data_IF_599799970363
#
_entry.id   IF_599799970363
#
_cell.length_a   1.000
_cell.length_b   1.000
_cell.length_c   1.000
_cell.angle_alpha   90.00
_cell.angle_beta   90.00
_cell.angle_gamma   90.00
#
_symmetry.space_group_name_H-M   'P 1'
#
loop_
_entity.id
_entity.type
_entity.pdbx_description
1 polymer ?
#
# COMPACT_ATOMS: atom_id res chain seq x y z
N UNK A 1 3.15 9.19 1.42
CA UNK A 1 2.37 7.77 0.68
C UNK A 1 2.82 6.68 0.43
N UNK A 2 2.12 6.19 1.17
CA UNK A 2 2.64 4.45 0.96
C UNK A 2 2.25 3.50 0.15
N UNK A 3 2.89 2.88 -0.70
CA UNK A 3 2.86 1.71 -1.38
C UNK A 3 3.08 0.47 -0.85
N UNK A 4 1.87 -0.96 -1.14
CA UNK A 4 1.46 -1.59 -0.26
C UNK A 4 2.16 -2.72 -1.02
N UNK A 5 3.36 -3.95 -0.88
CA UNK A 5 3.60 -4.47 -1.58
C UNK A 5 2.75 -6.23 -1.59
N UNK A 6 1.76 -5.99 -2.18
CA UNK A 6 0.46 -7.78 -2.25
C UNK A 6 1.06 -8.19 -3.32
N UNK A 7 2.17 -8.42 -3.92
CA UNK A 7 2.88 -9.34 -5.25
C UNK A 7 2.44 -10.94 -5.42
N UNK A 8 1.98 -11.29 -4.15
CA UNK A 8 1.26 -12.58 -4.48
C UNK A 8 -0.74 -12.39 -4.49
N UNK A 9 -0.49 -11.38 -4.84
CA UNK A 9 -2.62 -11.22 -4.74
C UNK A 9 -3.01 -12.15 -3.56
N UNK A 10 -2.54 -11.68 -2.46
CA UNK A 10 -3.18 -12.47 -0.91
C UNK A 10 -4.76 -12.01 -1.37
N UNK A 11 -5.98 -12.47 -1.26
CA UNK A 11 -7.03 -12.18 -1.12
C UNK A 11 -7.63 -12.03 0.49
N UNK A 12 -7.50 -10.64 0.97
CA UNK A 12 -7.58 -10.53 2.32
C UNK A 12 -9.70 -10.80 2.92
N UNK A 13 -10.11 -10.72 1.28
CA UNK A 13 -11.32 -11.12 2.07
C UNK A 13 -11.61 -12.31 2.22
N UNK A 14 -10.93 -13.54 1.54
CA UNK A 14 -10.82 -14.76 1.85
C UNK A 14 -10.08 -15.22 2.89
N UNK A 15 -8.85 -14.59 3.42
CA UNK A 15 -7.93 -14.59 4.21
C UNK A 15 -8.85 -14.46 6.24
N UNK A 16 -9.64 -13.12 5.61
CA UNK A 16 -10.04 -12.36 6.32
C UNK A 16 -12.05 -11.87 6.58
N UNK A 17 -12.24 -13.36 6.80
CA UNK A 17 -13.97 -13.20 6.46
C UNK A 17 -14.75 -12.59 7.33
N UNK A 18 -14.26 -12.15 8.80
CA UNK A 18 -15.18 -11.89 9.46
C UNK A 18 -14.75 -10.24 9.66
N UNK A 19 -13.78 -9.33 9.32
CA UNK A 19 -13.00 -8.44 9.09
C UNK A 19 -13.58 -7.64 7.92
N UNK A 20 -14.64 -7.12 7.67
CA UNK A 20 -14.53 -6.03 6.83
C UNK A 20 -13.43 -5.12 6.43
N UNK A 21 -13.07 -4.63 4.67
CA UNK A 21 -12.18 -3.66 4.12
C UNK A 21 -10.71 -3.91 5.01
N UNK A 22 -10.53 -4.88 5.34
CA UNK A 22 -8.99 -5.13 4.84
C UNK A 22 -8.39 -5.00 3.80
N UNK A 23 -6.95 -4.23 3.45
CA UNK A 23 -6.64 -4.18 2.88
C UNK A 23 -5.30 -4.26 2.66
N UNK A 24 -4.20 -4.79 3.34
CA UNK A 24 -2.92 -4.74 3.41
C UNK A 24 -2.98 -6.18 4.56
N UNK A 25 -2.15 -6.73 4.79
CA UNK A 25 -1.42 -7.68 6.31
C UNK A 25 0.19 -7.48 6.23
N UNK A 26 0.81 -7.44 7.40
CA UNK A 26 2.07 -7.86 7.14
C UNK A 26 2.64 -8.79 8.58
N UNK A 27 3.19 -9.42 8.57
CA UNK A 27 3.47 -10.69 9.77
C UNK A 27 4.94 -10.06 10.77
N UNK A 28 4.65 -10.27 12.04
CA UNK A 28 6.02 -9.51 12.92
C UNK A 28 7.12 -9.93 12.53
N UNK A 29 7.38 -10.86 11.69
CA UNK A 29 8.75 -11.44 11.05
C UNK A 29 9.36 -10.43 10.34
N UNK A 30 8.30 -10.17 9.69
CA UNK A 30 8.72 -9.00 8.19
C UNK A 30 8.53 -7.74 8.82
N UNK A 31 7.90 -7.44 9.81
CA UNK A 31 8.06 -5.88 10.59
C UNK A 31 9.38 -5.92 11.44
N UNK A 32 9.74 -7.36 11.78
CA UNK A 32 11.04 -6.75 12.32
C UNK A 32 12.38 -6.80 11.42
N UNK A 33 11.88 -6.73 10.16
CA UNK A 33 12.80 -6.46 8.86
C UNK A 33 12.83 -4.87 8.95
N UNK A 34 13.99 -4.29 9.43
CA UNK A 34 14.71 -2.83 9.04
C UNK A 34 14.26 -2.38 7.40
N UNK A 35 13.81 -2.80 6.46
CA UNK A 35 13.42 -2.45 5.06
C UNK A 35 11.79 -2.34 5.44
N UNK A 36 11.42 -2.72 6.78
CA UNK A 36 9.71 -2.33 6.71
C UNK A 36 9.22 -1.58 7.62
N UNK A 37 10.34 -0.60 8.07
CA UNK A 37 10.28 0.29 8.95
C UNK A 37 8.99 1.83 8.78
N UNK A 38 9.02 1.60 7.67
CA UNK A 38 7.99 2.91 7.71
C UNK A 38 6.33 2.28 7.52
N UNK A 39 6.30 0.78 7.86
CA UNK A 39 4.99 0.84 8.94
C UNK A 39 4.82 1.50 9.72
N UNK A 40 5.60 1.45 10.40
CA UNK A 40 5.39 1.99 11.80
C UNK A 40 4.97 3.86 11.97
N UNK A 41 4.82 4.47 10.54
CA UNK A 41 4.37 6.04 10.40
C UNK A 41 3.04 5.85 9.77
N UNK A 42 2.69 4.48 9.43
CA UNK A 42 1.05 4.40 9.18
C UNK A 42 0.39 4.54 9.90
N UNK A 43 -0.50 5.60 10.07
CA UNK A 43 -1.62 5.53 10.80
C UNK A 43 -2.61 6.26 10.08
N UNK A 44 -3.99 6.04 11.39
CA UNK A 44 -5.70 6.53 10.94
C UNK A 44 -5.05 7.73 9.92
N UNK A 45 -6.03 7.69 8.39
CA UNK A 45 -5.64 8.92 7.72
C UNK A 45 -4.38 8.82 6.79
N UNK A 46 -3.93 7.71 6.35
CA UNK A 46 -2.77 7.84 5.79
C UNK A 46 -3.46 7.20 4.36
N UNK A 47 -2.60 7.59 3.25
CA UNK A 47 -3.12 7.02 1.94
C UNK A 47 -2.25 6.23 1.47
N UNK A 48 -2.82 4.67 1.18
CA UNK A 48 -2.01 4.00 0.58
C UNK A 48 -2.51 3.45 -0.87
N UNK A 49 -1.80 2.76 -1.46
CA UNK A 49 -1.73 2.15 -2.62
C UNK A 49 -1.34 0.87 -2.88
N UNK A 50 -2.28 -0.25 -2.64
CA UNK A 50 -1.80 -1.59 -3.02
C UNK A 50 -0.91 -1.78 -4.43
N UNK A 51 -0.12 -2.69 -4.87
CA UNK A 51 0.49 -3.21 -6.15
C UNK A 51 0.07 -4.78 -5.76
N UNK A 52 -0.33 -5.06 -7.08
CA UNK A 52 -0.64 -6.45 -7.60
C UNK A 52 0.49 -7.21 -7.94
N UNK A 53 0.68 -8.35 -7.78
CA UNK A 53 1.79 -9.52 -8.89
C UNK A 53 1.48 -8.34 -10.02
N UNK A 54 0.46 -8.17 -10.64
CA UNK A 54 0.52 -7.48 -11.98
C UNK A 54 1.53 -6.23 -12.07
N UNK A 55 2.00 -6.03 -10.95
CA UNK A 55 2.32 -4.50 -10.99
C UNK A 55 1.89 -2.77 -10.82
N UNK A 56 0.35 -3.31 -11.09
CA UNK A 56 -0.63 -2.07 -11.74
C UNK A 56 -0.52 -1.70 -10.30
N UNK A 57 -0.89 0.11 -10.80
CA UNK A 57 -1.57 0.43 -9.63
C UNK A 57 -2.73 1.15 -10.35
N UNK A 58 -3.33 0.99 -9.41
CA UNK A 58 -5.27 1.32 -9.63
C UNK A 58 -6.19 1.92 -9.08
N UNK A 59 -6.07 1.73 -7.54
CA UNK A 59 -7.05 2.19 -5.94
C UNK A 59 -5.82 2.61 -5.04
N UNK A 60 -6.45 3.78 -4.98
CA UNK A 60 -5.81 4.49 -3.36
C UNK A 60 -6.66 4.32 -2.35
N UNK A 61 -6.93 3.78 -1.00
CA UNK A 61 -7.47 3.65 -0.12
C UNK A 61 -6.86 4.71 0.96
N UNK A 62 -7.80 5.27 1.94
CA UNK A 62 -7.53 5.80 2.95
C UNK A 62 -7.82 4.73 4.51
N UNK A 63 -6.30 5.09 4.67
CA UNK A 63 -6.29 4.03 6.19
C UNK A 63 -7.56 4.44 7.11
N UNK A 64 -8.29 3.48 8.04
CA UNK A 64 -9.06 3.30 9.03
C UNK A 64 -8.56 2.81 10.44
N UNK A 65 -7.65 1.63 10.29
CA UNK A 65 -7.41 1.65 11.08
C UNK A 65 -6.20 0.46 11.31
N UNK A 66 -5.35 -0.06 12.26
CA UNK A 66 -4.42 -1.44 11.68
C UNK A 66 -4.48 -1.54 13.42
N UNK A 67 -4.42 -2.91 12.96
CA UNK A 67 -4.68 -3.85 14.40
C UNK A 67 -3.83 -5.08 14.30
N UNK A 68 -3.72 -5.93 15.04
CA UNK A 68 -3.19 -7.29 15.44
C UNK A 68 -4.56 -7.97 14.88
N UNK A 69 -4.96 -9.45 14.62
CA UNK A 69 -5.56 -10.31 13.99
C UNK A 69 -5.12 -11.54 14.83
N UNK A 70 -6.27 -12.31 15.13
CA UNK A 70 -5.59 -13.84 15.21
C UNK A 70 -6.00 -14.61 14.41
N UNK A 71 -4.83 -14.16 13.23
CA UNK A 71 -4.89 -15.36 12.04
C UNK A 71 -2.90 -15.51 12.18
N UNK A 72 -2.73 -16.81 12.63
CA UNK A 72 -1.41 -17.55 12.79
C UNK A 72 -0.78 -17.37 11.05
N UNK A 73 0.31 -16.78 10.82
CA UNK A 73 0.66 -17.00 10.09
C UNK A 73 0.99 -19.03 9.74
N UNK A 74 1.20 -19.10 8.87
CA UNK A 74 1.63 -20.67 8.55
C UNK A 74 3.15 -21.20 9.33
N UNK A 75 4.13 -19.86 9.44
CA UNK A 75 4.95 -19.78 10.96
C UNK A 75 4.85 -19.50 12.53
N UNK A 76 3.68 -19.33 12.62
CA UNK A 76 3.65 -19.07 14.54
C UNK A 76 3.79 -17.90 14.69
N UNK A 77 3.58 -16.11 14.06
CA UNK A 77 3.48 -15.56 14.40
C UNK A 77 2.25 -14.25 14.51
N UNK A 78 2.81 -13.15 14.87
CA UNK A 78 1.07 -12.29 15.11
C UNK A 78 1.04 -11.17 13.78
N UNK A 79 -0.28 -11.60 13.07
CA UNK A 79 -0.81 -10.53 12.01
C UNK A 79 -1.15 -9.23 12.24
N UNK A 80 -0.55 -8.75 11.77
CA UNK A 80 -1.32 -7.61 11.59
C UNK A 80 -1.80 -6.61 10.00
N UNK A 81 -3.06 -6.17 10.56
CA UNK A 81 -3.55 -6.04 9.13
C UNK A 81 -4.10 -4.71 9.14
N UNK A 82 -4.32 -4.00 7.69
CA UNK A 82 -4.33 -2.49 7.81
C UNK A 82 -5.69 -2.78 6.80
N UNK A 83 -6.55 -1.60 7.62
CA UNK A 83 -8.21 -1.66 6.78
C UNK A 83 -8.12 -0.46 6.26
N UNK A 84 -8.98 0.24 5.31
CA UNK A 84 -9.08 1.29 4.73
C UNK A 84 -10.07 0.82 3.58
N UNK A 85 -10.57 2.05 3.28
CA UNK A 85 -11.53 2.21 2.45
C UNK A 85 -11.31 2.75 0.77
N UNK A 86 -11.56 2.78 0.09
CA UNK A 86 -11.48 3.33 -1.23
C UNK A 86 -11.49 4.69 -1.91
N UNK A 87 -10.98 5.71 -1.99
CA UNK A 87 -11.03 7.01 -2.49
C UNK A 87 -10.65 7.42 -3.36
N UNK A 88 -9.90 6.85 -3.81
CA UNK A 88 -9.81 7.29 -5.26
C UNK A 88 -9.13 6.26 -6.30
N UNK A 89 -8.70 6.21 -8.19
CA UNK A 89 -8.66 5.75 -8.68
C UNK A 89 -7.70 6.11 -9.88
N UNK A 90 -6.56 5.74 -10.51
CA UNK A 90 -5.73 5.67 -11.48
C UNK A 90 -6.81 5.06 -12.87
N UNK A 91 -7.28 6.19 -13.79
CA UNK A 91 -7.50 5.98 -15.36
C UNK A 91 -6.35 5.93 -16.08
N UNK A 92 -6.32 5.30 -17.03
CA UNK A 92 -5.85 3.97 -16.92
C UNK A 92 -4.92 3.05 -15.97
N UNK A 93 -6.00 2.24 -15.07
CA UNK A 93 -4.38 1.17 -14.37
C UNK A 93 -3.28 1.48 -15.06
N UNK A 94 -1.87 2.35 -13.98
CA UNK A 94 -0.87 1.81 -14.75
C UNK A 94 0.19 0.98 -14.15
N UNK A 95 0.92 0.93 -15.03
CA UNK A 95 2.17 0.06 -14.50
C UNK A 95 3.13 1.14 -13.65
N UNK A 96 3.49 0.70 -12.07
CA UNK A 96 3.90 1.06 -11.34
C UNK A 96 5.13 1.21 -11.13
N UNK A 97 6.24 0.52 -12.08
CA UNK A 97 7.75 1.12 -12.91
C UNK A 97 7.26 2.14 -13.49
N UNK A 98 6.73 2.15 -14.42
CA UNK A 98 6.18 3.61 -15.46
C UNK A 98 5.84 4.73 -14.48
N UNK A 99 4.83 4.48 -13.46
CA UNK A 99 4.74 5.37 -12.85
C UNK A 99 5.63 6.28 -12.26
N UNK A 100 6.15 5.26 -11.31
CA UNK A 100 7.41 6.33 -10.58
C UNK A 100 9.03 6.27 -11.11
N UNK A 101 8.66 5.79 -12.59
CA UNK A 101 10.04 6.71 -13.24
C UNK A 101 9.17 7.74 -14.12
N UNK A 102 8.28 8.23 -14.84
CA UNK A 102 7.52 9.31 -15.19
C UNK A 102 7.81 10.88 -13.89
N UNK A 103 7.39 10.33 -12.30
CA UNK A 103 7.44 11.15 -11.30
C UNK A 103 8.61 10.99 -10.88
N UNK A 104 10.28 10.72 -11.73
CA UNK A 104 11.46 10.13 -10.87
C UNK A 104 11.69 9.66 -9.54
N UNK A 105 10.76 8.91 -9.01
CA UNK A 105 10.66 8.40 -7.79
C UNK A 105 12.36 7.93 -7.27
N UNK A 106 13.23 8.33 -6.32
CA UNK A 106 14.24 7.40 -5.37
C UNK A 106 13.94 6.94 -4.16
N UNK A 107 13.79 5.91 -4.42
CA UNK A 107 13.87 5.14 -2.87
C UNK A 107 14.86 3.91 -2.93
N UNK A 108 15.44 3.78 -1.26
CA UNK A 108 16.83 2.81 -1.53
C UNK A 108 15.96 1.56 -1.71
N UNK A 109 15.05 1.31 -1.30
CA UNK A 109 14.32 0.01 -1.68
C UNK A 109 13.26 -0.41 -2.74
N UNK A 110 13.61 0.64 -3.63
CA UNK A 110 12.71 0.62 -4.94
C UNK A 110 13.66 0.82 -6.40
N UNK A 111 14.82 -0.48 -6.26
CA UNK A 111 15.66 0.05 -7.21
C UNK A 111 15.02 -0.41 -8.21
N UNK A 112 15.34 0.68 -9.68
CA UNK A 112 14.27 0.43 -10.83
C UNK A 112 13.45 0.04 -10.68
N UNK A 113 12.25 0.78 -9.45
CA UNK A 113 10.87 0.86 -9.65
C UNK A 113 10.29 -0.52 -9.41
N UNK A 114 11.29 -1.23 -8.33
CA UNK A 114 10.75 -2.47 -7.92
C UNK A 114 10.71 -2.55 -6.21
N UNK A 115 10.44 -3.40 -6.14
CA UNK A 115 9.97 -4.20 -4.53
C UNK A 115 11.61 -4.88 -4.31
N UNK A 116 12.55 -4.46 -3.58
CA UNK A 116 13.26 -5.03 -3.53
C UNK A 116 13.01 -6.42 -2.64
N UNK A 117 13.60 -7.99 -2.37
CA UNK A 117 13.03 -9.31 -1.75
C UNK A 117 13.17 -8.55 -0.05
N UNK A 118 12.10 -9.16 0.55
CA UNK A 118 11.70 -9.03 1.60
C UNK A 118 11.08 -7.34 1.84
N UNK A 119 10.66 -6.62 1.09
CA UNK A 119 10.10 -5.20 1.34
C UNK A 119 9.43 -5.06 1.05
N UNK A 120 8.06 -4.48 2.04
CA UNK A 120 6.54 -4.91 1.27
C UNK A 120 5.65 -3.25 1.76
N UNK A 121 6.51 -2.50 2.36
CA UNK A 121 6.00 -0.85 2.63
C UNK A 121 6.61 0.20 2.37
N UNK A 122 6.55 0.51 1.18
CA UNK A 122 7.52 1.92 0.54
C UNK A 122 6.79 3.26 1.38
N UNK A 123 7.28 4.35 1.85
CA UNK A 123 6.72 5.53 2.30
C UNK A 123 7.16 6.37 1.42
N UNK A 124 6.32 6.79 0.27
CA UNK A 124 7.19 7.76 -0.86
C UNK A 124 6.62 9.37 -0.46
N UNK A 125 6.35 9.30 0.39
CA UNK A 125 6.37 10.94 0.95
C UNK A 125 5.60 11.63 -0.04
N UNK A 126 6.00 12.68 -0.32
CA UNK A 126 5.44 13.72 -1.55
C UNK A 126 5.91 13.28 -3.20
N UNK A 127 6.54 12.59 -3.19
CA UNK A 127 7.02 12.10 -4.97
C UNK A 127 5.54 12.01 -5.61
N UNK A 128 4.84 11.67 -5.49
CA UNK A 128 3.30 11.67 -5.99
C UNK A 128 2.39 12.56 -5.83
N UNK A 129 2.83 13.35 -5.07
CA UNK A 129 1.81 14.39 -4.99
C UNK A 129 1.27 15.21 -5.97
N UNK A 130 1.61 15.45 -7.32
CA UNK A 130 1.47 16.22 -8.50
C UNK A 130 0.29 15.18 -9.23
N UNK A 131 0.50 13.84 -8.95
CA UNK A 131 -0.15 12.34 -9.38
C UNK A 131 -1.87 12.62 -9.61
N UNK A 132 -2.57 12.94 -10.84
CA UNK A 132 -3.66 13.23 -10.94
C UNK A 132 -4.81 12.11 -10.88
N UNK A 133 -5.45 11.56 -10.04
CA UNK A 133 -6.20 10.48 -9.68
C UNK A 133 -8.05 10.92 -9.38
N UNK A 134 -9.19 9.94 -10.41
CA UNK A 134 -9.88 9.79 -10.16
C UNK A 134 -11.04 9.65 -8.69
N UNK A 135 -11.56 10.14 -8.55
CA UNK A 135 -12.19 10.37 -7.27
C UNK A 135 -14.12 10.38 -7.44
N UNK A 136 -14.48 10.08 -6.54
CA UNK A 136 -16.20 10.58 -6.60
C UNK A 136 -16.37 11.82 -6.96
N UNK A 137 -16.10 12.42 -6.61
CA UNK A 137 -16.12 14.04 -6.56
C UNK A 137 -15.32 14.81 -7.70
N UNK A 138 -14.44 14.02 -9.09
CA UNK A 138 -13.98 14.31 -9.67
C UNK A 138 -12.41 14.18 -9.82
N UNK A 139 -11.70 15.02 -10.95
CA UNK A 139 -10.42 14.26 -10.76
C UNK A 139 -9.55 15.48 -9.71
N UNK A 140 -8.68 14.98 -8.52
CA UNK A 140 -7.87 15.73 -8.30
C UNK A 140 -6.74 15.27 -7.97
N UNK A 141 -5.35 15.87 -7.40
CA UNK A 141 -4.06 15.16 -6.84
C UNK A 141 -4.18 14.32 -6.02
N UNK A 142 -2.45 13.82 -5.57
CA UNK A 142 -2.63 12.81 -4.33
C UNK A 142 -2.40 13.82 -3.05
N UNK A 143 -1.84 14.86 -3.22
CA UNK A 143 -1.81 16.22 -2.28
C UNK A 143 -3.32 16.58 -1.78
N UNK A 144 -4.21 17.03 -2.59
CA UNK A 144 -5.57 17.20 -2.24
C UNK A 144 -6.49 16.13 -2.22
N UNK A 145 -5.93 15.19 -2.11
CA UNK A 145 -6.18 14.26 -1.16
C UNK A 145 -5.90 13.74 0.32
N UNK A 146 -4.79 14.32 0.79
CA UNK A 146 -3.93 13.91 1.85
C UNK A 146 -4.85 14.91 3.35
N UNK A 147 -5.41 16.18 2.26
CA UNK A 147 -5.62 16.94 3.66
C UNK A 147 -4.72 18.59 3.33
#
# INVERSE_FOLDING_TARGET
>A
MFLLNNIHDKNYKKCYPTESDVIFDISEKQLASAKNAAWNELKEGSIVCVVTSTRRVSTFCKVTAIKSVEEIDSDGGEMFALFGVVIAKLMPESNMGLLLSKFSVKHQYLPSNKFSVGFHVADLGTELDTLKVKTRSGAKTISELKG
#
